data_IF_515945118813
#
_entry.id   IF_515945118813
#
_cell.length_a   1.000
_cell.length_b   1.000
_cell.length_c   1.000
_cell.angle_alpha   90.00
_cell.angle_beta   90.00
_cell.angle_gamma   90.00
#
_symmetry.space_group_name_H-M   'P 1'
#
loop_
_entity.id
_entity.type
_entity.pdbx_description
1 polymer ?
#
# COMPACT_ATOMS: atom_id res chain seq x y z
N UNK A 1 3.19 -9.98 -4.99
CA UNK A 1 3.63 -8.89 -5.05
C UNK A 1 3.40 -8.10 -3.75
N UNK A 2 2.45 -8.44 -3.05
CA UNK A 2 1.81 -8.14 -1.82
C UNK A 2 2.63 -7.88 -0.49
N UNK A 3 4.16 -8.80 -0.62
CA UNK A 3 5.50 -8.84 0.63
C UNK A 3 5.90 -7.96 0.43
N UNK A 4 6.26 -7.19 -1.00
CA UNK A 4 7.24 -5.95 -1.46
C UNK A 4 6.50 -4.62 -0.66
N UNK A 5 5.34 -4.86 -0.97
CA UNK A 5 4.84 -3.27 -0.31
C UNK A 5 4.42 -3.73 1.56
N UNK A 6 4.23 -4.64 1.52
CA UNK A 6 4.25 -5.01 3.12
C UNK A 6 5.50 -4.94 3.87
N UNK A 7 6.26 -5.36 3.44
CA UNK A 7 7.80 -5.07 3.84
C UNK A 7 8.28 -3.56 4.18
N UNK A 8 7.56 -2.91 2.50
CA UNK A 8 8.09 -1.57 2.63
C UNK A 8 7.39 -0.58 3.29
N UNK A 9 6.33 -0.68 4.03
CA UNK A 9 5.41 -0.39 4.98
C UNK A 9 5.70 -0.52 6.30
N UNK A 10 6.35 -1.94 6.82
CA UNK A 10 6.88 -2.00 7.88
C UNK A 10 8.03 -1.57 8.69
N UNK A 11 8.76 -1.35 7.14
CA UNK A 11 10.37 -0.85 7.45
C UNK A 11 10.10 0.82 7.49
N UNK A 12 8.79 1.35 6.91
CA UNK A 12 8.95 2.80 6.98
C UNK A 12 8.19 2.94 8.10
N UNK A 13 7.84 1.46 8.66
CA UNK A 13 6.73 2.09 10.37
C UNK A 13 7.66 2.11 11.05
N UNK A 14 9.02 1.43 11.63
CA UNK A 14 10.04 1.54 12.11
C UNK A 14 11.06 2.52 11.80
N UNK A 15 10.91 3.49 10.66
CA UNK A 15 11.98 4.60 10.57
C UNK A 15 10.82 5.72 10.99
N UNK A 16 9.65 5.84 10.70
CA UNK A 16 8.52 7.10 10.75
C UNK A 16 7.84 6.81 11.38
N UNK A 17 7.23 5.10 12.13
CA UNK A 17 5.97 5.09 12.55
C UNK A 17 5.74 5.80 13.99
N UNK A 18 5.01 6.38 14.08
CA UNK A 18 4.47 6.96 15.80
C UNK A 18 3.25 6.20 16.04
N UNK A 19 3.36 5.63 17.35
CA UNK A 19 2.36 4.38 17.95
C UNK A 19 1.02 5.80 18.26
N UNK A 20 -0.20 5.44 17.97
CA UNK A 20 -1.34 6.13 17.94
C UNK A 20 -2.14 4.94 18.58
N UNK A 21 -3.64 5.83 19.52
CA UNK A 21 -4.62 4.57 19.86
C UNK A 21 -5.21 3.58 18.76
N UNK A 22 -5.11 3.95 17.43
CA UNK A 22 -5.65 2.65 16.72
C UNK A 22 -4.65 2.37 15.59
N UNK A 23 -3.32 2.17 16.09
CA UNK A 23 -2.59 1.41 15.72
C UNK A 23 -0.81 2.01 15.38
N UNK A 24 -0.04 1.52 14.55
CA UNK A 24 1.14 2.33 13.82
C UNK A 24 1.11 3.50 12.44
N UNK A 25 0.71 5.14 13.09
CA UNK A 25 0.63 5.94 12.03
C UNK A 25 2.12 6.02 11.32
N UNK A 26 2.15 6.25 10.22
CA UNK A 26 3.40 6.44 8.94
C UNK A 26 3.43 8.01 8.99
N UNK A 27 4.60 8.70 9.70
CA UNK A 27 4.24 10.02 10.34
C UNK A 27 4.96 11.15 8.52
N UNK A 28 5.00 10.48 8.07
CA UNK A 28 5.33 10.92 6.25
C UNK A 28 4.02 10.75 5.15
N UNK A 29 4.47 11.45 4.19
CA UNK A 29 3.49 11.49 3.00
C UNK A 29 4.13 10.41 2.28
N UNK A 30 2.87 9.39 2.16
CA UNK A 30 3.23 7.86 1.57
C UNK A 30 1.90 8.04 0.77
N UNK A 31 1.92 8.30 -0.75
CA UNK A 31 0.77 8.26 -1.74
C UNK A 31 0.86 6.74 -2.54
N UNK A 32 -0.11 6.33 -2.85
CA UNK A 32 -0.16 4.91 -3.66
C UNK A 32 1.15 5.27 -4.84
N UNK A 33 0.98 6.31 -5.43
CA UNK A 33 2.26 5.99 -6.10
C UNK A 33 3.73 5.97 -6.04
N UNK A 34 4.06 6.41 -4.73
CA UNK A 34 5.45 6.52 -3.80
C UNK A 34 5.53 5.41 -3.58
N UNK A 35 4.47 4.46 -3.33
CA UNK A 35 4.72 3.04 -2.96
C UNK A 35 4.54 2.14 -4.37
N UNK A 36 4.35 2.48 -5.31
CA UNK A 36 4.69 1.93 -6.59
C UNK A 36 5.71 1.87 -7.08
N UNK A 37 6.49 3.41 -6.77
CA UNK A 37 7.98 3.42 -7.70
C UNK A 37 8.48 2.92 -6.60
N UNK A 38 8.59 3.02 -4.84
CA UNK A 38 9.21 2.50 -3.88
C UNK A 38 9.23 0.83 -4.15
N UNK A 39 8.34 0.13 -4.79
CA UNK A 39 8.33 -1.52 -4.52
C UNK A 39 8.53 -2.18 -5.94
N UNK A 40 9.03 -1.41 -7.22
CA UNK A 40 8.89 -1.42 -8.41
C UNK A 40 7.63 -2.12 -8.81
N UNK A 41 6.34 -1.57 -8.95
CA UNK A 41 5.39 -2.48 -9.11
C UNK A 41 4.18 -1.23 -10.05
N UNK A 42 3.18 -1.59 -10.50
CA UNK A 42 2.43 -0.46 -10.80
C UNK A 42 0.90 -0.02 -9.91
N UNK A 43 0.66 1.44 -9.66
CA UNK A 43 -0.13 2.26 -9.00
C UNK A 43 -1.32 1.76 -9.30
N UNK A 44 -1.49 0.62 -9.92
CA UNK A 44 -3.13 -0.02 -10.10
C UNK A 44 -2.70 -1.66 -9.13
N UNK A 45 -1.76 -2.40 -8.51
CA UNK A 45 -1.70 -2.96 -8.12
C UNK A 45 -1.55 -2.50 -6.73
N UNK A 46 -0.64 -1.63 -6.43
CA UNK A 46 -0.68 -0.95 -5.26
C UNK A 46 -2.25 -0.64 -4.21
N UNK A 47 -2.53 0.07 -5.29
CA UNK A 47 -4.01 0.66 -5.03
C UNK A 47 -4.60 -0.62 -4.26
N UNK A 48 -5.18 -1.85 -5.22
CA UNK A 48 -5.88 -2.85 -5.26
C UNK A 48 -5.84 -3.64 -3.83
N UNK A 49 -4.04 -3.57 -3.73
CA UNK A 49 -3.38 -4.33 -2.34
C UNK A 49 -4.03 -3.55 -1.27
N UNK A 50 -4.09 -1.88 -0.97
CA UNK A 50 -4.10 -1.15 0.11
C UNK A 50 -5.75 -1.39 0.08
N UNK A 51 -6.45 -1.26 -0.91
CA UNK A 51 -8.31 -1.25 -0.78
C UNK A 51 -8.49 -2.29 0.12
N UNK A 52 -8.05 -3.74 -0.09
CA UNK A 52 -8.20 -4.86 0.07
C UNK A 52 -7.85 -5.14 1.70
N UNK A 53 -6.25 -4.29 2.15
CA UNK A 53 -5.79 -4.40 3.48
C UNK A 53 -6.88 -3.51 4.08
N UNK A 54 -7.07 -2.05 3.21
CA UNK A 54 -8.37 -1.69 4.49
C UNK A 54 -9.63 -2.12 4.60
N UNK A 55 -10.14 -2.55 3.60
CA UNK A 55 -11.21 -3.59 3.97
C UNK A 55 -11.52 -5.03 5.23
N UNK A 56 -9.88 -5.35 4.96
CA UNK A 56 -9.88 -6.34 5.77
C UNK A 56 -8.91 -5.76 7.52
N UNK A 57 -9.04 -4.61 7.20
CA UNK A 57 -9.00 -3.44 8.70
C UNK A 57 -7.30 -3.88 8.89
N UNK A 58 -6.44 -4.20 8.34
CA UNK A 58 -5.19 -4.17 8.20
C UNK A 58 -4.43 -3.09 8.06
N UNK A 59 -5.00 -2.20 7.36
CA UNK A 59 -3.87 -0.72 6.86
C UNK A 59 -5.41 0.49 6.69
N UNK A 60 -4.97 1.42 7.15
CA UNK A 60 -5.68 2.74 7.03
C UNK A 60 -5.24 3.95 6.07
N UNK A 61 -5.75 4.16 4.73
CA UNK A 61 -5.34 5.52 3.72
C UNK A 61 -5.91 6.34 4.41
N UNK A 62 -5.35 8.09 4.80
CA UNK A 62 -6.03 9.08 4.71
C UNK A 62 -5.35 9.97 4.37
N UNK A 63 -5.24 10.94 3.85
CA UNK A 63 -4.61 11.79 3.10
C UNK A 63 -3.19 12.12 2.79
N UNK A 64 -2.94 11.22 1.84
CA UNK A 64 -1.45 10.64 1.77
C UNK A 64 -0.74 9.80 2.84
N UNK A 65 -1.22 9.66 4.34
CA UNK A 65 -0.93 8.63 5.36
C UNK A 65 -1.33 7.57 5.22
N UNK A 66 -0.52 6.35 5.55
CA UNK A 66 -0.90 5.46 6.31
C UNK A 66 -1.07 4.73 7.27
N UNK A 67 -2.24 4.23 8.14
CA UNK A 67 -2.35 3.56 9.92
C UNK A 67 -1.98 2.04 9.35
N UNK A 68 -0.74 1.83 10.02
CA UNK A 68 -0.77 0.10 9.98
C UNK A 68 -1.42 0.15 11.60
N UNK A 69 -3.14 -0.44 11.10
CA UNK A 69 -4.26 -0.87 12.22
C UNK A 69 -3.69 -2.52 12.86
N UNK A 70 -3.18 -3.61 12.08
CA UNK A 70 -2.72 -4.48 12.08
C UNK A 70 -1.44 -5.08 12.07
N UNK A 71 -0.19 -4.62 12.61
CA UNK A 71 1.32 -5.13 12.31
C UNK A 71 1.30 -6.49 12.22
N UNK A 72 0.56 -7.23 13.22
CA UNK A 72 1.04 -8.61 12.96
C UNK A 72 0.14 -9.46 11.86
N UNK A 73 -1.35 -8.83 11.46
CA UNK A 73 -1.58 -8.97 10.26
C UNK A 73 -0.45 -8.91 9.00
N UNK A 74 0.19 -8.06 9.04
CA UNK A 74 1.30 -7.00 8.16
C UNK A 74 2.40 -7.88 7.94
N UNK A 75 2.56 -8.13 9.25
CA UNK A 75 3.92 -9.16 8.98
C UNK A 75 3.95 -10.38 8.53
N UNK A 76 2.62 -11.22 8.41
CA UNK A 76 2.48 -12.17 8.56
C UNK A 76 1.82 -12.01 7.00
N UNK A 77 1.26 -10.77 6.20
CA UNK A 77 1.58 -10.97 4.38
C UNK A 77 2.83 -10.83 3.94
N UNK A 78 3.38 -10.25 5.23
CA UNK A 78 5.49 -10.11 4.61
C UNK A 78 6.31 -11.34 4.32
N UNK A 79 5.74 -12.56 5.19
CA UNK A 79 6.44 -13.26 5.70
C UNK A 79 5.59 -14.87 4.95
N UNK A 80 4.02 -14.80 4.92
CA UNK A 80 3.40 -15.56 3.90
C UNK A 80 3.83 -15.51 1.90
N UNK A 81 4.67 -16.80 2.01
CA UNK A 81 5.01 -17.41 0.91
C UNK A 81 3.72 -18.02 0.40
N UNK A 82 2.24 -17.72 0.01
CA UNK A 82 1.04 -17.81 -0.48
C UNK A 82 0.92 -17.00 -2.02
N UNK A 83 1.13 -17.68 -3.20
CA UNK A 83 1.28 -17.23 -4.60
C UNK A 83 -0.36 -17.99 -5.01
N UNK A 84 -1.53 -17.67 -4.31
CA UNK A 84 -2.53 -18.44 -4.50
C UNK A 84 -3.55 -16.93 -5.14
N UNK A 85 -3.61 -17.01 -6.38
CA UNK A 85 -4.88 -16.90 -6.84
C UNK A 85 -5.67 -15.26 -7.30
N UNK A 86 -5.42 -14.91 -8.69
CA UNK A 86 -5.73 -15.34 -9.69
C UNK A 86 -5.63 -13.52 -10.34
N UNK A 87 -4.60 -13.88 -11.69
CA UNK A 87 -5.39 -12.95 -12.58
C UNK A 87 -6.47 -13.41 -13.31
N UNK A 88 -7.74 -12.53 -12.80
CA UNK A 88 -8.83 -12.74 -13.52
C UNK A 88 -8.79 -11.07 -13.75
N UNK A 89 -9.28 -10.91 -15.10
CA UNK A 89 -9.61 -9.16 -15.45
C UNK A 89 -11.14 -9.10 -15.13
N UNK A 90 -11.18 -7.74 -15.07
CA UNK A 90 -12.59 -7.25 -13.86
C UNK A 90 -12.12 -5.56 -14.46
N UNK A 91 -12.67 -5.14 -15.77
CA UNK A 91 -12.97 -4.34 -16.07
C UNK A 91 -12.61 -2.53 -16.16
N UNK A 92 -11.93 -2.15 -16.73
CA UNK A 92 -12.39 -0.48 -16.96
C UNK A 92 -13.24 0.31 -15.93
N UNK A 93 -12.26 1.24 -15.52
CA UNK A 93 -12.94 2.75 -15.12
C UNK A 93 -12.10 4.02 -15.58
N UNK A 94 -12.45 4.53 -16.56
CA UNK A 94 -11.62 5.80 -17.18
C UNK A 94 -12.23 6.40 -16.31
N UNK A 95 -11.04 7.63 -15.73
CA UNK A 95 -11.31 8.70 -14.82
C UNK A 95 -10.07 8.65 -14.18
N UNK A 96 -9.60 9.94 -13.96
CA UNK A 96 -9.91 11.33 -14.40
C UNK A 96 -8.71 11.89 -13.70
N UNK A 97 -8.02 12.86 -15.54
CA UNK A 97 -6.92 13.89 -15.36
C UNK A 97 -6.07 13.60 -14.38
N UNK A 98 -4.88 13.87 -15.59
CA UNK A 98 -4.31 14.65 -15.78
C UNK A 98 -2.42 15.06 -14.96
N UNK A 99 -1.71 15.59 -15.41
CA UNK A 99 -0.50 16.18 -15.41
C UNK A 99 0.71 15.34 -14.77
N UNK A 100 2.09 14.84 -16.06
CA UNK A 100 2.37 15.70 -16.28
C UNK A 100 3.67 15.00 -17.49
N UNK A 101 3.46 15.24 -18.65
CA UNK A 101 4.10 15.36 -19.63
C UNK A 101 4.97 15.76 -19.41
N UNK A 102 6.70 15.54 -19.70
CA UNK A 102 7.81 16.38 -20.59
C UNK A 102 8.05 15.00 -21.27
N UNK A 103 8.73 15.09 -23.01
CA UNK A 103 9.27 16.43 -22.68
C UNK A 103 9.56 17.28 -23.96
N UNK A 104 10.18 18.39 -24.36
CA UNK A 104 11.33 19.00 -23.90
C UNK A 104 11.30 19.90 -23.68
#
# INVERSE_FOLDING_TARGET
MERRIARALLRLSEQTGRQVPGGILLDIRLSRQDLAEMTGTTLYTVSRILSRWEQEGLVKSRRERVLIRRPDGLVQVAEDTSPASADAGGEITPGEDARQSLPR
#
